data_IF_212950136723
#
_entry.id   IF_212950136723
#
_cell.length_a   1.000
_cell.length_b   1.000
_cell.length_c   1.000
_cell.angle_alpha   90.00
_cell.angle_beta   90.00
_cell.angle_gamma   90.00
#
_symmetry.space_group_name_H-M   'P 1'
#
loop_
_entity.id
_entity.type
_entity.pdbx_description
1 polymer ?
#
# COMPACT_ATOMS: atom_id res chain seq x y z
N UNK A 1 4.34 4.86 4.25
CA UNK A 1 5.19 3.82 4.73
C UNK A 1 4.36 2.63 3.63
N UNK A 2 3.36 2.13 3.35
CA UNK A 2 2.67 1.93 2.82
C UNK A 2 3.44 1.28 1.33
N UNK A 3 3.44 2.73 0.00
CA UNK A 3 3.94 2.42 -1.07
C UNK A 3 5.75 2.09 -0.87
N UNK A 4 6.19 2.70 -0.04
CA UNK A 4 7.71 1.65 0.05
C UNK A 4 7.41 0.34 0.44
N UNK A 5 6.67 -0.47 1.29
CA UNK A 5 6.25 -1.77 1.61
C UNK A 5 5.61 -2.40 0.73
N UNK A 6 4.93 -1.93 -0.06
CA UNK A 6 4.55 -2.57 -1.14
C UNK A 6 5.74 -2.68 -2.25
N UNK A 7 6.72 -1.70 -2.68
CA UNK A 7 7.76 -1.80 -3.62
C UNK A 7 8.75 -2.93 -3.24
N UNK A 8 8.94 -2.82 -1.42
CA UNK A 8 9.96 -3.81 -0.89
C UNK A 8 9.32 -5.14 -0.87
N UNK A 9 8.37 -5.38 -0.87
CA UNK A 9 7.13 -6.65 -1.02
C UNK A 9 8.12 -7.34 -2.45
N UNK A 10 7.26 -6.71 -3.53
CA UNK A 10 7.28 -6.78 -4.75
C UNK A 10 8.70 -7.12 -5.41
N UNK A 11 9.55 -6.31 -5.38
CA UNK A 11 11.02 -6.41 -5.50
C UNK A 11 11.47 -7.87 -4.61
N UNK A 12 11.29 -8.18 -3.79
CA UNK A 12 11.83 -9.17 -2.53
C UNK A 12 12.69 -8.23 -1.79
N UNK A 13 12.62 -7.45 -1.87
CA UNK A 13 14.29 -6.74 -1.05
C UNK A 13 13.94 -7.00 0.59
N UNK A 14 14.91 -7.57 1.12
CA UNK A 14 14.53 -7.83 2.33
C UNK A 14 16.08 -7.43 3.36
N UNK A 15 17.26 -7.20 2.34
CA UNK A 15 18.08 -7.36 3.30
C UNK A 15 18.69 -5.47 3.38
N UNK A 16 18.70 -4.77 3.92
CA UNK A 16 19.34 -3.08 4.10
C UNK A 16 20.08 -2.61 3.37
N UNK A 17 20.69 -3.69 2.66
CA UNK A 17 21.79 -3.41 1.68
C UNK A 17 21.58 -3.05 0.33
N UNK A 18 20.40 -4.47 0.03
CA UNK A 18 19.93 -4.35 -1.24
C UNK A 18 18.91 -2.78 -1.32
N UNK A 19 18.85 -1.52 -0.46
CA UNK A 19 18.05 -0.74 -0.64
C UNK A 19 19.24 0.64 -1.13
N UNK A 20 20.71 -0.36 -1.37
CA UNK A 20 21.67 0.61 -2.13
C UNK A 20 21.52 1.04 -3.48
N UNK A 21 21.16 1.73 -3.82
CA UNK A 21 20.92 2.37 -5.35
C UNK A 21 19.55 2.15 -5.89
N UNK A 22 18.60 1.86 -4.86
CA UNK A 22 17.58 2.53 -5.06
C UNK A 22 16.99 3.89 -5.03
N UNK A 23 16.24 4.16 -5.99
CA UNK A 23 15.73 6.22 -6.29
C UNK A 23 14.17 5.77 -7.14
N UNK A 24 13.59 5.97 -6.04
CA UNK A 24 12.14 6.42 -6.48
C UNK A 24 11.11 7.46 -6.54
N UNK A 25 11.10 8.21 -7.23
CA UNK A 25 9.66 9.28 -6.58
C UNK A 25 8.73 8.90 -5.86
N UNK A 26 8.45 9.35 -4.74
CA UNK A 26 6.63 9.12 -4.25
C UNK A 26 6.18 10.16 -4.26
N UNK A 27 4.89 10.22 -4.19
CA UNK A 27 3.57 11.05 -4.54
C UNK A 27 2.80 11.10 -3.18
N UNK A 28 2.41 12.45 -3.06
CA UNK A 28 0.98 12.18 -2.26
C UNK A 28 -0.47 12.48 -3.20
N UNK A 29 -1.02 11.89 -3.36
CA UNK A 29 -2.28 11.58 -4.27
C UNK A 29 -3.61 11.88 -3.68
N UNK A 30 -4.36 13.12 -4.23
CA UNK A 30 -5.25 13.61 -3.33
C UNK A 30 -6.78 12.15 -4.54
N UNK A 31 -7.17 11.46 -3.42
CA UNK A 31 -8.28 10.56 -3.79
C UNK A 31 -9.38 10.88 -3.43
N UNK A 32 -10.76 10.57 -4.64
CA UNK A 32 -11.99 10.50 -3.92
C UNK A 32 -12.27 10.26 -2.53
N UNK A 33 -13.07 10.67 -2.12
CA UNK A 33 -13.60 10.40 -0.72
C UNK A 33 -14.83 9.45 0.03
N UNK A 34 -15.84 9.31 -1.58
CA UNK A 34 -17.04 7.91 -1.49
C UNK A 34 -16.65 7.37 -2.51
N UNK A 35 -17.98 6.60 -2.58
CA UNK A 35 -18.47 5.16 -3.36
C UNK A 35 -17.11 4.67 -3.55
N UNK A 36 -15.85 3.58 -2.57
CA UNK A 36 -15.45 2.69 -2.78
C UNK A 36 -16.37 1.28 -2.17
N UNK A 37 -16.23 0.53 -3.01
CA UNK A 37 -16.48 -1.01 -1.75
C UNK A 37 -15.04 -2.04 -1.79
N UNK A 38 -15.71 -2.63 -1.26
CA UNK A 38 -15.19 -3.37 -0.24
C UNK A 38 -15.25 -4.69 -0.44
N UNK A 39 -13.65 -5.63 -0.86
CA UNK A 39 -14.13 -6.86 -1.61
C UNK A 39 -14.04 -7.57 -0.20
N UNK A 40 -14.90 -8.52 -1.33
CA UNK A 40 -15.21 -10.11 0.21
C UNK A 40 -14.67 -10.58 -0.32
N UNK A 41 -12.98 -11.06 0.69
CA UNK A 41 -12.38 -11.83 -0.22
C UNK A 41 -11.59 -12.46 1.31
N UNK A 42 -11.51 -13.65 1.78
CA UNK A 42 -11.05 -14.46 2.94
C UNK A 42 -9.69 -13.75 3.16
N UNK A 43 -9.11 -13.50 4.18
CA UNK A 43 -7.46 -13.09 4.85
C UNK A 43 -6.33 -13.68 4.26
N UNK A 44 -6.54 -14.87 4.05
CA UNK A 44 -5.49 -15.66 3.70
C UNK A 44 -5.64 -15.42 1.91
N UNK A 45 -6.16 -15.44 1.07
CA UNK A 45 -6.37 -15.00 0.07
C UNK A 45 -6.43 -13.54 -0.18
N UNK A 46 -6.27 -12.11 0.31
CA UNK A 46 -5.88 -10.83 0.26
C UNK A 46 -4.34 -10.35 1.09
N UNK A 47 -4.12 -11.68 1.87
CA UNK A 47 -2.68 -11.72 2.11
C UNK A 47 -1.78 -12.55 2.12
N UNK A 48 -2.18 -13.76 1.01
CA UNK A 48 -1.39 -14.39 0.63
C UNK A 48 -0.44 -13.86 0.09
N UNK A 49 0.23 -14.99 -0.95
CA UNK A 49 1.41 -14.70 -2.22
C UNK A 49 0.78 -14.76 -3.91
N UNK A 50 2.17 -14.67 -4.60
CA UNK A 50 1.45 -14.72 -5.83
C UNK A 50 0.61 -15.68 -6.34
N UNK A 51 0.23 -16.65 -5.88
CA UNK A 51 -1.00 -17.90 -5.78
C UNK A 51 -2.16 -17.35 -5.50
N UNK A 52 -2.43 -16.39 -4.72
CA UNK A 52 -3.77 -15.84 -4.35
C UNK A 52 -4.21 -14.95 -5.10
N UNK A 53 -3.06 -14.08 -5.95
CA UNK A 53 -3.61 -12.93 -7.06
C UNK A 53 -5.05 -13.24 -8.01
N UNK A 54 -5.09 -14.76 -8.49
CA UNK A 54 -6.00 -14.87 -9.33
C UNK A 54 -7.54 -14.73 -9.09
N UNK A 55 -7.28 -14.90 -7.48
CA UNK A 55 -8.62 -14.60 -6.77
C UNK A 55 -9.04 -13.04 -6.86
N UNK A 56 -8.14 -12.72 -6.21
CA UNK A 56 -8.15 -11.22 -6.00
C UNK A 56 -8.44 -10.08 -6.98
N UNK A 57 -7.64 -11.05 -8.57
CA UNK A 57 -7.94 -10.30 -9.21
C UNK A 57 -9.53 -10.78 -9.69
N UNK A 58 -9.94 -11.78 -9.98
CA UNK A 58 -11.36 -12.29 -10.44
C UNK A 58 -12.23 -11.50 -9.44
N UNK A 59 -12.50 -11.18 -7.84
CA UNK A 59 -13.30 -10.11 -7.50
C UNK A 59 -12.85 -8.60 -8.12
N UNK A 60 -11.77 -8.50 -8.12
CA UNK A 60 -11.62 -7.11 -8.73
C UNK A 60 -12.94 -7.18 -10.33
N UNK A 61 -12.14 -7.75 -11.05
CA UNK A 61 -13.52 -7.46 -11.98
C UNK A 61 -14.88 -7.80 -12.04
N UNK A 62 -15.15 -9.16 -11.29
CA UNK A 62 -16.67 -9.07 -10.58
C UNK A 62 -16.99 -7.87 -10.18
N UNK A 63 -16.06 -7.11 -9.23
CA UNK A 63 -16.75 -6.00 -8.76
C UNK A 63 -16.95 -4.93 -9.69
N UNK A 64 -15.81 -4.68 -10.76
CA UNK A 64 -15.97 -3.83 -11.95
C UNK A 64 -16.86 -4.11 -12.74
N UNK A 65 -17.36 -5.53 -13.16
CA UNK A 65 -18.35 -5.59 -13.74
C UNK A 65 -19.88 -5.08 -13.12
N UNK A 66 -20.29 -5.53 -12.29
CA UNK A 66 -21.15 -5.22 -11.66
C UNK A 66 -21.22 -3.52 -11.00
N UNK A 67 -20.46 -2.89 -12.02
CA UNK A 67 -20.65 -0.97 -12.25
C UNK A 67 -19.41 -0.91 -10.65
N UNK A 68 -18.64 -1.20 -10.39
CA UNK A 68 -17.67 -0.76 -9.32
C UNK A 68 -17.03 0.34 -10.39
N UNK A 69 -16.93 1.48 -9.65
CA UNK A 69 -15.88 2.51 -9.94
C UNK A 69 -14.55 2.55 -9.43
N UNK A 70 -14.66 2.05 -8.29
CA UNK A 70 -13.13 2.09 -7.02
C UNK A 70 -13.40 0.68 -5.88
N UNK A 71 -12.48 0.55 -5.67
CA UNK A 71 -12.22 -0.43 -4.23
C UNK A 71 -11.14 0.28 -3.02
N UNK A 72 -11.67 0.10 -2.35
CA UNK A 72 -10.79 0.42 -1.12
C UNK A 72 -10.60 -1.28 -0.25
N UNK A 73 -9.62 -1.35 0.30
CA UNK A 73 -9.20 -2.75 0.83
C UNK A 73 -7.96 -2.79 1.88
N UNK A 74 -7.25 -3.08 2.57
CA UNK A 74 -6.43 -3.65 3.93
C UNK A 74 -5.07 -3.95 2.53
N UNK A 75 -4.15 -2.79 2.28
CA UNK A 75 -2.67 -3.63 1.58
C UNK A 75 -2.17 -4.69 2.28
N UNK A 76 -1.75 -5.72 1.68
CA UNK A 76 -1.38 -6.94 1.65
C UNK A 76 0.45 -6.95 2.31
N UNK A 77 1.15 -5.67 1.64
CA UNK A 77 2.71 -5.80 2.02
C UNK A 77 2.90 -5.36 3.62
N UNK A 78 1.88 -4.95 4.25
CA UNK A 78 2.54 -4.26 5.56
C UNK A 78 1.98 -5.44 6.99
N UNK A 79 2.77 -5.43 7.64
CA UNK A 79 2.46 -6.37 9.14
C UNK A 79 0.98 -5.63 9.19
N UNK A 80 0.18 -6.25 10.40
CA UNK A 80 -1.17 -5.88 10.83
C UNK A 80 -0.51 -4.02 11.58
N UNK A 81 -1.37 -3.18 11.69
CA UNK A 81 -1.39 -1.78 12.19
C UNK A 81 0.35 -1.36 12.10
N UNK A 82 0.56 -1.83 11.04
CA UNK A 82 2.31 -0.87 10.96
C UNK A 82 2.51 0.20 9.76
N UNK A 83 1.01 0.66 9.00
CA UNK A 83 0.44 1.63 8.32
C UNK A 83 0.96 2.94 9.13
N UNK A 84 1.41 2.83 10.38
CA UNK A 84 1.20 3.65 11.52
C UNK A 84 1.88 4.57 11.58
N UNK A 85 1.97 6.56 11.71
CA UNK A 85 2.53 7.75 11.12
C UNK A 85 3.43 8.21 12.30
N UNK A 86 3.91 9.29 12.38
CA UNK A 86 4.89 9.69 13.08
C UNK A 86 3.66 10.92 13.67
N UNK A 87 4.55 11.44 14.79
CA UNK A 87 3.93 12.51 15.30
C UNK A 87 4.83 13.60 15.12
N UNK A 88 4.87 14.80 15.00
CA UNK A 88 5.65 15.91 14.96
C UNK A 88 5.83 17.29 16.10
N UNK A 89 5.82 16.89 17.42
CA UNK A 89 5.61 17.64 18.43
C UNK A 89 5.88 17.19 19.73
N UNK A 90 6.92 17.12 20.34
CA UNK A 90 8.42 18.19 19.85
C UNK A 90 9.41 17.52 19.28
N UNK A 91 9.22 16.26 19.42
CA UNK A 91 10.38 15.69 18.89
C UNK A 91 9.42 14.62 18.39
N UNK A 92 9.98 14.16 16.42
CA UNK A 92 9.67 12.92 15.72
C UNK A 92 9.47 11.76 16.58
N UNK A 93 8.00 11.33 16.63
CA UNK A 93 8.41 9.91 17.20
C UNK A 93 6.98 9.29 16.86
N UNK A 94 7.07 7.98 16.57
CA UNK A 94 6.05 6.75 16.07
C UNK A 94 4.52 7.47 17.13
N UNK A 95 3.93 7.46 16.01
CA UNK A 95 2.11 7.16 16.42
C UNK A 95 1.77 6.64 17.22
N UNK A 96 1.16 6.84 18.02
CA UNK A 96 0.71 5.74 19.51
C UNK A 96 -0.53 4.99 18.82
N UNK A 97 -1.25 5.62 17.54
CA UNK A 97 -2.28 4.88 17.45
C UNK A 97 -1.89 3.32 16.09
N UNK A 98 -1.86 2.62 15.99
CA UNK A 98 -1.88 1.42 14.98
C UNK A 98 -2.79 1.79 14.03
N UNK A 99 -2.57 2.07 12.46
CA UNK A 99 -3.24 1.86 10.91
C UNK A 99 -2.64 0.94 10.61
N UNK A 100 -3.62 0.33 9.75
CA UNK A 100 -3.46 -0.09 8.40
C UNK A 100 -3.17 0.45 7.21
N UNK A 101 -2.13 -0.64 6.60
CA UNK A 101 -2.27 0.23 4.86
C UNK A 101 -3.42 0.06 4.30
N UNK A 102 -3.95 0.91 3.37
CA UNK A 102 -5.10 1.06 2.74
C UNK A 102 -4.28 0.88 1.06
N UNK A 103 -4.82 0.00 0.42
CA UNK A 103 -4.59 -0.19 -1.07
C UNK A 103 -6.20 0.54 -1.93
N UNK A 104 -6.17 1.50 -2.54
CA UNK A 104 -7.28 1.76 -3.78
C UNK A 104 -6.77 1.44 -4.98
N UNK A 105 -7.99 0.92 -5.81
CA UNK A 105 -8.28 1.03 -6.85
C UNK A 105 -9.24 1.46 -7.74
N UNK A 106 -8.58 2.50 -8.51
CA UNK A 106 -9.58 3.53 -9.34
C UNK A 106 -10.06 2.86 -10.97
N UNK A 107 -10.89 2.68 -11.35
CA UNK A 107 -11.30 2.08 -12.59
C UNK A 107 -11.32 3.07 -13.85
N UNK A 108 -10.43 3.11 -14.71
CA UNK A 108 -10.73 3.56 -15.43
C UNK A 108 -10.21 5.23 -15.56
N UNK A 109 -10.33 5.77 -16.69
CA UNK A 109 -10.00 6.90 -16.35
C UNK A 109 -10.16 7.86 -15.05
N UNK A 110 -9.03 8.88 -14.40
CA UNK A 110 -9.30 9.51 -12.91
C UNK A 110 -8.58 10.26 -13.05
N UNK A 111 -9.59 11.71 -12.56
CA UNK A 111 -8.49 13.00 -12.38
C UNK A 111 -8.02 13.56 -11.37
N UNK A 112 -7.26 12.25 -10.96
CA UNK A 112 -6.39 12.38 -9.49
C UNK A 112 -5.74 13.56 -9.74
N UNK A 113 -5.70 14.67 -8.51
CA UNK A 113 -4.61 15.40 -8.07
C UNK A 113 -3.06 14.75 -7.74
N UNK A 114 -2.09 14.75 -7.69
CA UNK A 114 -0.95 14.87 -7.35
C UNK A 114 -0.09 15.83 -6.77
N UNK A 115 0.94 15.51 -5.93
CA UNK A 115 2.26 16.58 -5.81
C UNK A 115 3.77 15.40 -5.59
N UNK A 116 4.53 15.51 -6.04
CA UNK A 116 5.57 14.97 -5.62
C UNK A 116 5.86 15.43 -4.65
N UNK A 117 5.66 14.23 -3.32
CA UNK A 117 6.38 14.06 -1.99
C UNK A 117 7.51 13.97 -1.63
N UNK A 118 8.45 13.64 -2.70
CA UNK A 118 10.18 13.37 -2.64
C UNK A 118 10.11 12.81 -4.31
N UNK A 119 10.97 13.44 -4.67
CA UNK A 119 12.04 12.63 -5.58
C UNK A 119 13.59 12.07 -5.48
N UNK A 120 13.68 10.57 -6.37
CA UNK A 120 15.17 10.34 -5.87
C UNK A 120 15.24 10.01 -4.50
N UNK A 121 14.15 9.57 -3.79
CA UNK A 121 13.77 8.98 -2.39
C UNK A 121 14.08 7.44 -2.44
N UNK A 122 14.65 7.09 -1.33
CA UNK A 122 14.54 5.47 -0.86
C UNK A 122 13.76 4.95 -0.18
N UNK A 123 13.07 3.91 0.15
CA UNK A 123 12.46 3.36 1.42
C UNK A 123 13.64 3.78 3.01
N UNK A 124 13.30 4.10 3.67
CA UNK A 124 13.92 3.96 5.30
C UNK A 124 14.26 2.70 5.31
N UNK A 125 15.71 2.21 5.83
CA UNK A 125 15.89 0.21 6.71
C UNK A 125 14.75 0.33 7.29
N UNK A 126 13.97 1.35 8.37
CA UNK A 126 12.96 1.16 9.59
C UNK A 126 11.57 0.35 8.49
N UNK A 127 11.50 0.15 7.66
CA UNK A 127 10.09 -0.32 6.72
C UNK A 127 10.55 -1.84 7.04
N UNK A 128 11.79 -2.20 6.27
CA UNK A 128 12.37 -3.19 6.61
C UNK A 128 11.15 -4.94 7.63
N UNK A 129 11.58 -4.50 8.75
CA UNK A 129 10.78 -4.97 9.59
C UNK A 129 9.30 -5.15 9.82
N UNK A 130 8.48 -4.14 9.02
CA UNK A 130 7.29 -3.89 8.65
C UNK A 130 6.65 -4.11 7.73
N UNK A 131 7.28 -4.67 6.78
CA UNK A 131 7.21 -5.68 5.58
C UNK A 131 6.16 -7.10 5.39
N UNK A 132 5.40 -7.38 4.88
CA UNK A 132 4.95 -8.77 5.14
C UNK A 132 5.67 -9.04 3.89
N UNK A 133 6.59 -9.95 3.66
CA UNK A 133 7.27 -10.50 2.72
C UNK A 133 6.78 -11.76 1.92
N UNK A 134 6.90 -11.86 0.57
CA UNK A 134 6.34 -13.15 -0.39
C UNK A 134 7.23 -14.48 0.59
#
# INVERSE_FOLDING_TARGET
>A
MGAWAEFLRHEHITDPADLGGVRRSLWAVELPTTNYVHPSLPDDVLFGDESSYPACQDEARRLRAGGAERIEVRGAALLPGAASGWTANPVTATATTARDGLVWVLFGPSDVVAWIAADGAAPPAAVLPLVRHL
#
